data_IF_920302236239
#
_entry.id   IF_920302236239
#
_cell.length_a   1.000
_cell.length_b   1.000
_cell.length_c   1.000
_cell.angle_alpha   90.00
_cell.angle_beta   90.00
_cell.angle_gamma   90.00
#
_symmetry.space_group_name_H-M   'P 1'
#
loop_
_entity.id
_entity.type
_entity.pdbx_description
1 polymer ?
#
# COMPACT_ATOMS: atom_id res chain seq x y z
N UNK A 1 13.92 -22.74 -1.44
CA UNK A 1 12.97 -22.06 -0.88
C UNK A 1 12.17 -21.00 -1.26
N UNK A 2 10.85 -21.22 -0.73
CA UNK A 2 9.98 -20.35 -1.75
C UNK A 2 10.05 -18.77 -1.33
N UNK A 3 9.28 -18.01 -2.31
CA UNK A 3 9.87 -16.52 -2.62
C UNK A 3 8.20 -16.64 -2.15
N UNK A 4 7.91 -15.04 -1.44
CA UNK A 4 6.70 -14.68 -0.91
C UNK A 4 5.84 -13.80 -2.45
N UNK A 5 4.36 -14.15 -2.46
CA UNK A 5 4.04 -13.83 -4.30
C UNK A 5 3.61 -12.52 -3.21
N UNK A 6 3.02 -11.42 -4.28
CA UNK A 6 2.64 -10.08 -3.52
C UNK A 6 1.29 -10.80 -3.22
N UNK A 7 0.11 -11.61 -3.52
CA UNK A 7 -0.83 -11.52 -2.77
C UNK A 7 -0.59 -12.15 -1.25
N UNK A 8 0.36 -12.49 -0.90
CA UNK A 8 0.65 -13.14 0.05
C UNK A 8 1.58 -11.82 1.19
N UNK A 9 2.15 -10.94 0.47
CA UNK A 9 2.48 -9.72 1.07
C UNK A 9 1.18 -8.73 1.46
N UNK A 10 0.02 -8.80 0.37
CA UNK A 10 -1.07 -7.69 0.92
C UNK A 10 -2.00 -8.38 1.67
N UNK A 11 -2.12 -9.81 1.58
CA UNK A 11 -2.86 -10.27 3.00
C UNK A 11 -2.64 -10.37 4.13
N UNK A 12 -0.72 -10.12 4.73
CA UNK A 12 -0.15 -9.86 5.47
C UNK A 12 -0.46 -8.65 5.95
N UNK A 13 -0.38 -7.49 4.36
CA UNK A 13 -0.41 -5.97 5.19
C UNK A 13 -1.72 -5.64 5.73
N UNK A 14 -2.94 -6.11 4.80
CA UNK A 14 -4.43 -5.90 5.82
C UNK A 14 -4.46 -7.01 6.91
N UNK A 15 -3.90 -7.94 7.09
CA UNK A 15 -3.91 -7.97 8.36
C UNK A 15 -3.56 -7.23 9.57
N UNK A 16 -2.27 -7.18 8.84
CA UNK A 16 -1.67 -6.16 9.99
C UNK A 16 -2.22 -4.61 10.51
N UNK A 17 -2.77 -3.96 9.24
CA UNK A 17 -3.63 -2.95 9.54
C UNK A 17 -5.20 -3.24 9.71
N UNK A 18 -5.60 -4.42 10.18
CA UNK A 18 -7.02 -4.11 10.65
C UNK A 18 -6.76 -4.12 12.15
N UNK A 19 -5.31 -4.38 12.63
CA UNK A 19 -5.30 -4.65 14.55
C UNK A 19 -4.74 -2.80 14.60
N UNK A 20 -4.34 -1.73 13.62
CA UNK A 20 -4.33 -0.85 14.22
C UNK A 20 -5.63 0.07 14.44
N UNK A 21 -5.12 0.74 15.40
CA UNK A 21 -5.83 1.95 16.06
C UNK A 21 -6.92 2.57 14.94
N UNK A 22 -8.29 2.98 14.67
CA UNK A 22 -8.78 4.21 13.67
C UNK A 22 -8.28 4.03 12.02
N UNK A 23 -8.20 2.54 11.87
CA UNK A 23 -7.69 2.28 10.64
C UNK A 23 -8.79 1.69 9.66
N UNK A 24 -9.67 1.73 8.76
CA UNK A 24 -9.75 1.53 7.88
C UNK A 24 -9.53 1.33 6.62
N UNK A 25 -9.30 -0.48 6.23
CA UNK A 25 -8.53 -0.69 4.61
C UNK A 25 -8.89 -1.68 4.22
N UNK A 26 -8.67 -1.88 2.54
CA UNK A 26 -9.47 -2.83 1.34
C UNK A 26 -7.87 -2.85 0.44
N UNK A 27 -8.40 -4.18 0.11
CA UNK A 27 -7.34 -4.83 -1.27
C UNK A 27 -8.19 -3.22 -2.11
N UNK A 28 -7.63 -3.07 -2.97
CA UNK A 28 -7.97 -1.96 -4.76
C UNK A 28 -8.19 -3.42 -5.25
N UNK A 29 -9.36 -3.52 -6.35
CA UNK A 29 -9.06 -4.68 -7.49
C UNK A 29 -8.82 -4.07 -8.38
N UNK A 30 -7.99 -4.03 -9.49
CA UNK A 30 -7.92 -4.05 -10.83
C UNK A 30 -8.69 -4.33 -11.41
N UNK A 31 -9.43 -3.99 -12.76
CA UNK A 31 -10.11 -4.14 -13.86
C UNK A 31 -10.70 -3.48 -14.96
N UNK A 32 -11.47 -3.98 -15.53
CA UNK A 32 -11.75 -2.97 -16.87
C UNK A 32 -12.38 -1.83 -16.33
N UNK A 33 -12.98 -2.02 -15.33
CA UNK A 33 -13.70 -0.83 -15.22
C UNK A 33 -12.70 0.28 -13.69
N UNK A 34 -12.08 -0.33 -13.81
CA UNK A 34 -11.04 0.16 -12.84
C UNK A 34 -9.95 1.00 -12.93
N UNK A 35 -9.81 2.41 -12.08
CA UNK A 35 -8.62 3.26 -12.40
C UNK A 35 -7.14 2.22 -12.68
N UNK A 36 -6.34 2.64 -13.75
CA UNK A 36 -5.24 1.78 -13.56
C UNK A 36 -4.27 2.70 -13.01
N UNK A 37 -2.86 1.50 -12.38
CA UNK A 37 -2.09 2.32 -11.98
C UNK A 37 -2.45 2.62 -10.08
N UNK A 38 -3.89 2.35 -9.86
CA UNK A 38 -4.30 2.78 -8.45
C UNK A 38 -3.23 1.50 -7.43
N UNK A 39 -2.63 2.01 -6.69
CA UNK A 39 -1.85 1.22 -5.39
C UNK A 39 -3.40 -0.08 -4.82
N UNK A 40 -2.34 -1.37 -4.51
CA UNK A 40 -2.97 -2.23 -4.13
C UNK A 40 -3.34 -2.47 -2.94
N UNK A 41 -3.23 -1.71 -2.27
CA UNK A 41 -3.80 -1.54 -0.39
C UNK A 41 -4.10 -0.11 -0.17
N UNK A 42 -5.56 0.47 0.27
CA UNK A 42 -6.01 1.75 0.40
C UNK A 42 -5.92 1.87 1.95
N UNK A 43 -5.74 2.79 2.64
CA UNK A 43 -6.27 3.12 4.33
C UNK A 43 -6.42 3.90 4.51
N UNK A 44 -7.60 4.25 5.40
CA UNK A 44 -7.99 5.69 5.90
C UNK A 44 -7.33 5.07 7.54
N UNK A 45 -6.38 6.05 7.88
CA UNK A 45 -5.71 5.54 9.44
C UNK A 45 -5.55 7.12 10.47
N UNK A 46 -6.58 7.11 11.44
CA UNK A 46 -6.50 8.50 12.09
C UNK A 46 -6.84 9.79 10.78
N UNK A 47 -7.74 9.76 10.37
CA UNK A 47 -8.19 10.54 8.79
C UNK A 47 -6.83 10.79 8.29
N UNK A 48 -5.93 10.03 8.06
CA UNK A 48 -4.78 10.23 7.23
C UNK A 48 -5.18 9.26 5.81
N UNK A 49 -5.14 9.63 4.90
CA UNK A 49 -4.79 8.80 3.31
C UNK A 49 -3.28 8.19 3.25
N UNK A 50 -3.30 6.45 3.09
CA UNK A 50 -2.64 5.65 3.09
C UNK A 50 -3.03 4.89 1.61
N UNK A 51 -1.91 4.67 0.80
CA UNK A 51 -2.04 4.01 -0.45
C UNK A 51 -0.55 3.47 -0.33
N UNK A 52 -0.62 1.21 -0.82
CA UNK A 52 1.02 0.77 -0.52
C UNK A 52 0.47 0.28 -1.71
N UNK A 53 1.48 0.48 -2.60
CA UNK A 53 1.95 -0.55 -3.80
C UNK A 53 2.83 -1.62 -3.71
N UNK A 54 2.39 -2.94 -3.39
CA UNK A 54 2.97 -3.88 -3.14
C UNK A 54 3.98 -4.57 -4.12
N UNK A 55 4.95 -4.64 -4.31
CA UNK A 55 5.71 -5.89 -4.67
C UNK A 55 6.92 -6.63 -4.32
N UNK A 56 7.54 -7.61 -4.23
CA UNK A 56 8.09 -8.50 -4.06
C UNK A 56 9.73 -7.96 -3.76
N UNK A 57 10.23 -8.64 -3.58
CA UNK A 57 11.40 -8.21 -3.05
C UNK A 57 12.28 -7.56 -4.46
N UNK A 58 12.27 -8.81 -5.73
CA UNK A 58 12.98 -7.86 -6.98
C UNK A 58 11.56 -7.37 -7.51
N UNK A 59 11.03 -7.12 -7.45
CA UNK A 59 9.42 -6.69 -8.23
C UNK A 59 9.79 -5.51 -8.02
N UNK A 60 9.26 -4.68 -9.53
CA UNK A 60 9.65 -2.86 -9.70
C UNK A 60 8.05 -2.93 -9.78
N UNK A 61 7.87 -1.10 -9.58
CA UNK A 61 6.51 -0.73 -10.22
C UNK A 61 6.73 0.00 -11.51
N UNK A 62 5.54 -0.43 -12.32
CA UNK A 62 5.29 0.64 -13.69
C UNK A 62 5.76 1.87 -13.78
N UNK A 63 5.92 2.83 -14.32
CA UNK A 63 5.71 3.80 -14.87
C UNK A 63 4.47 4.52 -14.24
N UNK A 64 3.47 4.10 -15.08
CA UNK A 64 2.18 4.13 -14.29
C UNK A 64 1.72 4.45 -12.64
N UNK A 65 2.28 3.16 -12.28
CA UNK A 65 2.09 3.00 -10.78
C UNK A 65 3.37 3.93 -9.97
N UNK A 66 4.31 4.32 -10.59
CA UNK A 66 5.01 5.56 -10.27
C UNK A 66 4.35 6.79 -9.94
N UNK A 67 3.31 7.13 -11.26
CA UNK A 67 2.73 8.54 -11.61
C UNK A 67 1.80 8.43 -10.60
N UNK A 68 1.06 7.44 -10.04
CA UNK A 68 -0.27 7.28 -9.51
C UNK A 68 0.42 7.89 -7.69
N UNK A 69 1.24 6.80 -7.54
CA UNK A 69 2.04 7.32 -6.14
C UNK A 69 2.14 8.64 -5.83
N UNK A 70 2.78 9.13 -7.07
CA UNK A 70 3.35 11.01 -6.86
C UNK A 70 2.20 11.83 -6.59
N UNK A 71 1.36 11.18 -7.35
CA UNK A 71 -0.26 12.26 -7.56
C UNK A 71 -0.91 11.99 -6.33
N UNK A 72 -0.78 10.67 -5.58
CA UNK A 72 -1.37 10.71 -4.15
C UNK A 72 -0.50 11.61 -3.17
N UNK A 73 1.20 11.57 -3.27
CA UNK A 73 1.65 12.17 -2.53
C UNK A 73 1.62 14.13 -2.84
N UNK A 74 1.59 14.45 -3.78
CA UNK A 74 1.29 15.88 -4.38
C UNK A 74 0.03 16.34 -3.90
N UNK A 75 -1.23 15.55 -3.65
CA UNK A 75 -2.49 15.78 -3.35
C UNK A 75 -2.04 15.84 -1.59
N UNK A 76 -1.21 15.19 -0.64
CA UNK A 76 -1.21 15.37 0.64
C UNK A 76 -1.23 13.38 1.17
N UNK A 77 -1.39 13.30 0.66
CA UNK A 77 -1.37 11.41 0.43
C UNK A 77 0.06 10.98 0.55
N UNK A 78 -0.64 9.81 1.62
CA UNK A 78 1.02 8.69 1.68
C UNK A 78 0.74 7.93 0.92
N UNK A 79 1.36 7.24 -0.30
CA UNK A 79 1.74 6.71 -0.70
C UNK A 79 3.25 5.86 -0.77
N UNK A 80 3.20 4.79 -1.33
CA UNK A 80 4.65 4.47 -1.05
C UNK A 80 4.56 2.63 -2.27
N UNK A 81 5.34 2.09 -2.13
CA UNK A 81 6.30 0.86 -2.59
C UNK A 81 6.36 0.51 -1.52
N UNK A 82 5.70 -0.44 -0.90
CA UNK A 82 6.29 -1.53 -0.25
C UNK A 82 6.34 -2.95 -0.57
N UNK A 83 7.44 -3.62 0.69
CA UNK A 83 7.66 -5.26 0.07
C UNK A 83 7.54 -5.69 1.19
N UNK A 84 6.65 -5.44 2.27
CA UNK A 84 6.78 -6.26 3.74
C UNK A 84 5.78 -5.38 4.84
N UNK A 85 5.26 -6.21 5.55
CA UNK A 85 4.27 -5.85 7.12
C UNK A 85 5.75 -4.99 7.30
N UNK A 86 6.84 -5.16 7.49
CA UNK A 86 7.41 -3.93 8.18
C UNK A 86 7.62 -3.02 8.28
N UNK A 87 8.01 -2.61 6.34
CA UNK A 87 8.28 -1.52 5.55
C UNK A 87 6.34 -0.84 6.06
N UNK A 88 5.33 -1.32 6.11
CA UNK A 88 4.16 -0.83 6.37
C UNK A 88 4.69 -0.22 7.87
N UNK A 89 4.82 -0.61 8.56
CA UNK A 89 4.95 -0.52 10.20
C UNK A 89 5.73 0.75 10.75
N UNK A 90 6.99 0.55 9.84
CA UNK A 90 8.32 1.51 9.95
C UNK A 90 7.63 3.07 9.06
N UNK A 91 6.38 2.99 8.05
CA UNK A 91 6.00 4.34 7.26
C UNK A 91 4.91 4.91 8.26
N UNK A 92 4.32 4.15 9.13
CA UNK A 92 3.35 4.79 10.00
C UNK A 92 3.50 4.93 11.69
N UNK A 93 4.81 4.74 11.72
CA UNK A 93 5.59 4.95 13.06
C UNK A 93 5.91 6.12 12.72
N UNK A 94 6.62 6.67 11.76
CA UNK A 94 7.40 7.36 11.48
C UNK A 94 6.19 8.83 11.13
N UNK A 95 5.42 8.79 10.22
CA UNK A 95 4.25 9.58 9.97
C UNK A 95 3.25 9.94 11.04
N UNK A 96 2.97 9.14 12.51
CA UNK A 96 2.37 9.02 13.27
C UNK A 96 2.92 9.28 14.82
N UNK A 97 4.27 9.38 14.55
CA UNK A 97 5.11 9.79 15.73
C UNK A 97 4.74 11.28 15.73
#
# INVERSE_FOLDING_TARGET
MSSLKEADIVRAILRYLKTVPNCFCWKEHGGMYGTAGIPDVIACIGGRFFAFEVKTEKGKATALQELVLRKIQKCGGNAAIVRSVEEVKRMLEEITA
#
